data_IF_587079051171
#
_entry.id   IF_587079051171
#
_cell.length_a   1.000
_cell.length_b   1.000
_cell.length_c   1.000
_cell.angle_alpha   90.00
_cell.angle_beta   90.00
_cell.angle_gamma   90.00
#
_symmetry.space_group_name_H-M   'P 1'
#
loop_
_entity.id
_entity.type
_entity.pdbx_description
1 polymer ?
#
# COMPACT_ATOMS: atom_id res chain seq x y z
N UNK A 1 2.90 -51.89 36.47
CA UNK A 1 2.60 -52.54 35.02
C UNK A 1 1.53 -51.63 34.04
N UNK A 2 2.30 -50.67 32.89
CA UNK A 2 1.31 -49.81 32.00
C UNK A 2 1.05 -51.02 30.50
N UNK A 3 -0.32 -50.97 30.71
CA UNK A 3 -1.57 -52.23 29.83
C UNK A 3 -1.02 -51.45 28.37
N UNK A 4 -0.48 -50.31 28.50
CA UNK A 4 -0.87 -49.07 27.34
C UNK A 4 0.86 -49.68 26.15
N UNK A 5 1.38 -49.91 27.05
CA UNK A 5 2.62 -50.32 26.43
C UNK A 5 3.06 -51.99 25.87
N UNK A 6 2.48 -52.28 26.38
CA UNK A 6 2.14 -53.87 25.69
C UNK A 6 1.02 -54.18 24.61
N UNK A 7 0.23 -52.88 24.25
CA UNK A 7 -0.63 -53.11 23.10
C UNK A 7 0.00 -52.65 21.84
N UNK A 8 1.20 -51.29 22.60
CA UNK A 8 1.75 -50.83 20.98
C UNK A 8 2.84 -51.91 20.50
N UNK A 9 3.50 -52.68 21.30
CA UNK A 9 4.52 -53.63 20.93
C UNK A 9 3.55 -55.20 20.17
N UNK A 10 2.60 -54.97 20.46
CA UNK A 10 1.79 -56.28 19.72
C UNK A 10 1.38 -55.89 18.31
N UNK A 11 0.95 -54.56 18.27
CA UNK A 11 0.63 -54.18 16.65
C UNK A 11 1.69 -54.01 16.27
N UNK A 12 3.37 -53.84 16.25
CA UNK A 12 4.57 -53.89 15.67
C UNK A 12 4.76 -55.35 15.09
N UNK A 13 4.95 -56.38 15.86
CA UNK A 13 4.98 -57.56 15.97
C UNK A 13 4.39 -58.14 14.85
N UNK A 14 2.85 -58.03 14.45
CA UNK A 14 1.94 -58.62 13.82
C UNK A 14 2.22 -58.35 11.95
N UNK A 15 2.84 -56.64 11.91
CA UNK A 15 2.81 -56.67 10.42
C UNK A 15 4.00 -56.85 9.76
N UNK A 16 5.02 -57.90 10.45
CA UNK A 16 6.38 -58.36 10.17
C UNK A 16 6.59 -59.30 10.36
N UNK A 17 5.73 -60.00 10.11
CA UNK A 17 5.95 -61.61 9.78
C UNK A 17 5.19 -61.72 8.72
N UNK A 18 6.38 -61.87 7.40
CA UNK A 18 6.56 -62.54 6.01
C UNK A 18 8.11 -63.23 6.15
N UNK A 19 8.36 -64.20 6.12
CA UNK A 19 9.15 -65.25 5.72
C UNK A 19 10.06 -65.03 4.52
N UNK A 20 11.24 -64.45 4.66
CA UNK A 20 12.67 -64.40 3.60
C UNK A 20 13.68 -64.15 4.17
N UNK A 21 14.59 -65.91 4.30
CA UNK A 21 15.35 -65.85 4.44
C UNK A 21 16.52 -65.39 3.21
N UNK A 22 17.41 -64.62 4.13
CA UNK A 22 18.25 -63.62 2.90
C UNK A 22 19.45 -63.32 3.50
N UNK A 23 20.55 -64.39 3.36
CA UNK A 23 22.30 -63.91 3.53
C UNK A 23 22.62 -62.21 4.16
N UNK A 24 23.09 -62.54 4.91
CA UNK A 24 24.17 -61.32 5.59
C UNK A 24 24.57 -60.51 4.13
N UNK A 25 24.13 -59.44 3.86
CA UNK A 25 25.53 -58.62 2.86
C UNK A 25 26.25 -57.14 3.96
N UNK A 26 27.12 -57.07 3.28
CA UNK A 26 28.16 -56.31 3.81
C UNK A 26 27.21 -54.86 3.86
N UNK A 27 27.55 -53.80 5.15
CA UNK A 27 26.63 -52.83 4.91
C UNK A 27 27.74 -52.08 4.54
N UNK A 28 26.83 -51.62 2.85
CA UNK A 28 27.35 -50.37 2.27
C UNK A 28 27.02 -48.87 2.72
N UNK A 29 27.92 -48.74 3.71
CA UNK A 29 28.11 -47.54 4.47
C UNK A 29 27.78 -46.45 3.46
N UNK A 30 26.48 -45.84 3.76
CA UNK A 30 25.87 -45.15 2.42
C UNK A 30 26.13 -43.56 2.93
N UNK A 31 26.64 -43.05 2.11
CA UNK A 31 27.25 -41.34 2.20
C UNK A 31 26.22 -40.90 3.19
N UNK A 32 26.43 -39.59 3.88
CA UNK A 32 25.64 -38.78 4.81
C UNK A 32 24.62 -37.96 3.74
N UNK A 33 25.25 -37.43 2.68
CA UNK A 33 24.28 -36.83 1.34
C UNK A 33 22.81 -37.81 1.74
N UNK A 34 23.24 -39.38 1.18
CA UNK A 34 21.84 -40.03 0.85
C UNK A 34 21.14 -40.25 1.94
N UNK A 35 21.66 -40.12 3.07
CA UNK A 35 21.26 -40.62 4.09
C UNK A 35 20.13 -39.21 4.49
N UNK A 36 20.39 -38.00 4.67
CA UNK A 36 19.75 -36.67 4.33
C UNK A 36 19.19 -36.08 3.29
N UNK A 37 18.98 -37.25 2.47
CA UNK A 37 18.17 -36.89 1.21
C UNK A 37 16.59 -38.03 1.71
N UNK A 38 16.41 -38.95 2.40
CA UNK A 38 15.92 -40.27 2.68
C UNK A 38 15.14 -39.31 3.76
N UNK A 39 15.85 -38.69 4.82
CA UNK A 39 15.41 -38.61 6.02
C UNK A 39 14.36 -37.31 5.38
N UNK A 40 15.09 -36.23 5.06
CA UNK A 40 13.74 -35.13 3.57
C UNK A 40 12.52 -35.91 3.22
N UNK A 41 12.47 -36.88 2.71
CA UNK A 41 11.84 -37.75 1.92
C UNK A 41 10.45 -38.16 2.80
N UNK A 42 10.99 -38.97 3.86
CA UNK A 42 10.30 -39.28 5.25
C UNK A 42 9.68 -38.08 6.04
N UNK A 43 10.37 -36.92 6.10
CA UNK A 43 9.67 -35.43 6.45
C UNK A 43 8.87 -35.33 5.85
N UNK A 44 8.86 -35.30 4.69
CA UNK A 44 7.72 -34.80 3.63
C UNK A 44 6.53 -35.67 3.83
N UNK A 45 6.72 -37.03 3.70
CA UNK A 45 5.44 -38.07 3.42
C UNK A 45 5.04 -37.69 5.07
N UNK A 46 5.54 -37.77 6.14
CA UNK A 46 5.23 -37.15 7.43
C UNK A 46 3.92 -35.91 7.57
N UNK A 47 4.63 -35.23 6.69
CA UNK A 47 4.13 -34.06 6.59
C UNK A 47 2.81 -33.50 5.83
N UNK A 48 2.58 -34.41 4.85
CA UNK A 48 1.78 -34.95 3.98
C UNK A 48 1.06 -35.83 4.56
N UNK A 49 1.32 -36.45 5.19
CA UNK A 49 0.19 -37.20 6.45
C UNK A 49 -0.48 -37.30 7.28
N UNK A 50 0.13 -36.27 7.86
CA UNK A 50 0.07 -35.41 9.26
C UNK A 50 -1.96 -35.09 8.96
N UNK A 51 -2.68 -35.55 9.94
CA UNK A 51 -3.90 -35.58 9.89
C UNK A 51 -3.98 -34.79 11.53
N UNK A 52 -3.90 -33.51 11.86
CA UNK A 52 -4.26 -32.91 12.82
C UNK A 52 -5.43 -33.51 13.35
N UNK A 53 -5.20 -33.81 14.77
CA UNK A 53 -6.39 -34.62 15.70
C UNK A 53 -7.64 -33.48 16.11
N UNK A 54 -8.65 -33.42 15.02
CA UNK A 54 -9.83 -32.86 15.78
C UNK A 54 -10.94 -33.37 16.59
N UNK A 55 -11.38 -33.41 17.26
CA UNK A 55 -12.57 -33.96 17.94
C UNK A 55 -14.00 -33.82 17.01
N UNK A 56 -14.51 -34.90 16.79
CA UNK A 56 -15.86 -34.78 16.55
C UNK A 56 -16.59 -33.56 16.45
N UNK A 57 -16.64 -33.00 17.48
CA UNK A 57 -17.39 -31.58 17.87
C UNK A 57 -16.60 -30.33 18.06
N UNK A 58 -15.23 -30.61 17.17
CA UNK A 58 -14.97 -29.27 16.91
C UNK A 58 -15.62 -28.13 16.33
N UNK A 59 -16.78 -28.73 15.16
CA UNK A 59 -16.86 -28.00 14.08
C UNK A 59 -18.13 -27.19 14.53
N UNK A 60 -19.00 -28.28 15.47
CA UNK A 60 -20.32 -27.50 16.35
C UNK A 60 -20.33 -26.50 17.29
N UNK A 61 -18.92 -26.81 17.53
CA UNK A 61 -18.87 -25.22 18.72
C UNK A 61 -18.00 -23.67 18.36
N UNK A 62 -17.97 -23.85 17.17
CA UNK A 62 -17.00 -22.62 16.64
C UNK A 62 -18.18 -21.69 16.22
N UNK A 63 -19.25 -22.84 15.82
CA UNK A 63 -20.63 -22.21 15.01
C UNK A 63 -21.77 -21.68 16.12
N UNK A 64 -21.83 -22.43 16.81
CA UNK A 64 -23.26 -22.23 17.68
C UNK A 64 -23.05 -21.26 19.57
N UNK A 65 -22.06 -20.03 19.50
CA UNK A 65 -22.21 -19.60 20.19
C UNK A 65 -23.25 -18.62 19.77
N UNK A 66 -24.60 -18.63 21.03
CA UNK A 66 -25.53 -17.14 20.64
C UNK A 66 -24.87 -16.17 20.71
N UNK A 67 -24.04 -15.55 21.50
CA UNK A 67 -23.16 -14.27 21.48
C UNK A 67 -22.78 -13.51 20.31
N UNK A 68 -22.43 -14.61 19.25
CA UNK A 68 -21.67 -14.49 17.75
C UNK A 68 -22.76 -14.23 16.79
N UNK A 69 -23.63 -15.31 17.13
CA UNK A 69 -25.19 -15.34 16.25
C UNK A 69 -26.22 -13.65 16.97
N UNK A 70 -26.33 -13.35 17.72
CA UNK A 70 -26.73 -12.14 18.78
C UNK A 70 -26.01 -10.99 17.79
N UNK A 71 -24.73 -10.93 18.47
CA UNK A 71 -23.99 -9.95 17.19
C UNK A 71 -24.13 -9.56 15.53
N UNK A 72 -24.24 -10.68 15.06
CA UNK A 72 -24.78 -10.77 13.45
C UNK A 72 -25.95 -10.84 13.51
N UNK A 73 -27.33 -10.94 14.77
CA UNK A 73 -28.54 -10.39 13.95
C UNK A 73 -29.24 -9.29 14.83
N UNK A 74 -28.06 -8.54 14.63
CA UNK A 74 -28.17 -6.62 15.35
C UNK A 74 -28.73 -6.16 13.43
N UNK A 75 -30.27 -6.04 13.47
CA UNK A 75 -31.07 -5.15 12.86
C UNK A 75 -31.08 -3.78 13.22
N UNK A 76 -30.84 -3.20 12.35
CA UNK A 76 -30.83 -1.44 12.63
C UNK A 76 -32.28 -1.16 12.12
N UNK A 77 -32.95 -0.76 13.06
CA UNK A 77 -34.30 0.10 12.60
C UNK A 77 -34.83 1.36 12.04
N UNK A 78 -33.77 1.85 11.76
CA UNK A 78 -33.73 3.59 11.89
C UNK A 78 -33.67 3.72 10.21
N UNK A 79 -34.03 2.76 9.03
CA UNK A 79 -34.00 3.15 7.68
C UNK A 79 -34.78 2.86 6.80
N UNK A 80 -35.91 3.03 7.26
CA UNK A 80 -37.24 3.02 6.47
C UNK A 80 -37.20 4.55 5.46
N UNK A 81 -36.44 5.09 5.06
CA UNK A 81 -36.50 6.32 4.29
C UNK A 81 -35.44 5.74 3.00
N UNK A 82 -35.56 6.28 2.53
CA UNK A 82 -34.71 5.61 0.84
C UNK A 82 -33.56 6.51 1.06
N UNK A 83 -33.51 7.52 1.56
CA UNK A 83 -32.15 8.76 2.03
C UNK A 83 -31.57 8.08 3.34
N UNK A 84 -32.13 7.56 3.91
CA UNK A 84 -31.49 6.55 5.25
C UNK A 84 -30.64 5.59 4.90
N UNK A 85 -31.33 4.72 3.97
CA UNK A 85 -30.45 3.57 3.06
C UNK A 85 -28.99 3.92 2.37
N UNK A 86 -29.50 5.20 1.34
CA UNK A 86 -28.57 5.62 0.93
C UNK A 86 -27.39 6.24 1.72
N UNK A 87 -27.69 6.97 2.88
CA UNK A 87 -26.30 7.41 3.92
C UNK A 87 -25.77 6.13 4.43
N UNK A 88 -26.31 5.21 5.09
CA UNK A 88 -25.99 3.82 5.63
C UNK A 88 -25.13 2.82 4.50
N UNK A 89 -25.65 2.37 2.97
CA UNK A 89 -24.37 2.73 1.77
C UNK A 89 -23.12 3.36 1.82
N UNK A 90 -23.17 4.53 1.91
CA UNK A 90 -22.94 5.74 1.96
C UNK A 90 -21.20 5.76 2.98
N UNK A 91 -21.94 5.26 4.04
CA UNK A 91 -20.55 5.60 5.18
C UNK A 91 -19.57 5.50 4.88
N UNK A 92 -19.04 6.76 5.47
CA UNK A 92 -17.35 6.75 5.10
C UNK A 92 -16.93 6.03 6.40
N UNK A 93 -15.73 5.26 6.73
CA UNK A 93 -15.09 4.62 7.84
C UNK A 93 -13.73 5.63 7.77
N UNK A 94 -13.32 5.52 9.15
CA UNK A 94 -12.13 6.57 9.61
C UNK A 94 -11.32 5.23 9.32
N UNK A 95 -10.61 5.19 8.54
CA UNK A 95 -8.57 4.33 8.52
C UNK A 95 -8.19 5.73 9.36
N UNK A 96 -7.88 4.40 10.32
CA UNK A 96 -6.63 4.65 11.22
C UNK A 96 -5.67 4.88 11.03
N UNK A 97 -4.86 3.96 10.05
CA UNK A 97 -3.69 3.89 9.21
C UNK A 97 -3.27 5.06 8.12
N UNK A 98 -4.34 5.83 7.50
CA UNK A 98 -4.07 6.53 6.52
C UNK A 98 -4.66 8.20 6.33
N UNK A 99 -4.97 7.77 8.51
CA UNK A 99 -6.00 9.20 9.09
C UNK A 99 -7.15 9.77 7.96
N UNK A 100 -7.44 8.87 7.53
CA UNK A 100 -8.64 9.86 6.38
C UNK A 100 -10.03 8.91 6.53
N UNK A 101 -11.26 9.31 6.08
CA UNK A 101 -12.38 8.84 5.96
C UNK A 101 -12.04 7.76 4.40
N UNK A 102 -12.58 6.64 4.43
CA UNK A 102 -12.57 6.03 3.22
C UNK A 102 -13.63 5.14 3.64
N UNK A 103 -14.40 5.44 2.17
CA UNK A 103 -16.03 4.82 1.88
C UNK A 103 -15.90 3.02 1.64
N UNK A 104 -16.95 2.29 1.71
CA UNK A 104 -17.28 1.33 1.48
C UNK A 104 -16.91 0.90 -0.09
N UNK A 105 -17.47 1.45 -1.10
CA UNK A 105 -17.25 1.76 -2.16
C UNK A 105 -15.73 2.46 -2.37
N UNK A 106 -14.96 1.69 -2.98
CA UNK A 106 -13.65 2.87 -3.42
C UNK A 106 -14.43 3.64 -4.05
N UNK A 107 -13.89 5.12 -3.34
CA UNK A 107 -13.74 6.20 -4.00
C UNK A 107 -13.00 6.51 -5.06
N UNK A 108 -13.85 6.04 -6.15
CA UNK A 108 -13.04 6.15 -8.16
C UNK A 108 -13.89 7.60 -9.02
N UNK A 109 -11.97 8.36 -8.14
CA UNK A 109 -12.77 9.79 -8.16
C UNK A 109 -13.30 9.79 -9.90
N UNK A 110 -13.37 8.93 -11.08
CA UNK A 110 -13.75 9.31 -11.96
C UNK A 110 -15.32 9.16 -12.73
N UNK A 111 -15.49 8.29 -11.49
CA UNK A 111 -17.26 8.47 -11.49
C UNK A 111 -18.73 9.16 -11.31
N UNK A 112 -17.92 10.16 -10.56
CA UNK A 112 -18.93 11.22 -9.68
C UNK A 112 -19.80 11.63 -11.07
N UNK A 113 -21.49 11.96 -11.31
CA UNK A 113 -22.24 12.00 -11.94
C UNK A 113 -22.79 13.22 -11.24
N UNK A 114 -23.08 14.24 -11.84
CA UNK A 114 -24.08 15.72 -11.18
C UNK A 114 -25.32 15.45 -12.65
N UNK A 115 -26.58 15.73 -11.98
CA UNK A 115 -27.38 15.95 -13.08
C UNK A 115 -27.70 17.47 -12.95
N UNK A 116 -28.05 17.23 -14.40
CA UNK A 116 -28.78 18.75 -14.65
C UNK A 116 -30.22 18.78 -14.66
N UNK A 117 -30.36 20.03 -14.68
CA UNK A 117 -31.78 20.88 -14.73
C UNK A 117 -32.27 19.93 -15.86
N UNK A 118 -31.64 20.27 -16.98
CA UNK A 118 -32.12 19.03 -18.22
C UNK A 118 -32.81 17.19 -17.68
N UNK A 119 -32.27 16.90 -16.61
CA UNK A 119 -32.75 15.53 -15.87
C UNK A 119 -31.18 14.76 -16.69
N UNK A 120 -30.19 15.24 -17.66
CA UNK A 120 -29.04 14.48 -18.17
C UNK A 120 -28.44 14.72 -16.88
N UNK A 121 -27.02 13.19 -16.87
CA UNK A 121 -25.95 13.12 -16.13
C UNK A 121 -25.19 13.68 -16.94
N UNK A 122 -24.44 14.73 -16.26
CA UNK A 122 -23.06 14.72 -17.04
C UNK A 122 -21.54 14.36 -16.07
N UNK A 123 -20.54 14.02 -16.24
CA UNK A 123 -19.89 14.12 -15.39
C UNK A 123 -19.69 15.09 -14.72
N UNK A 124 -18.72 14.72 -13.42
CA UNK A 124 -18.65 15.95 -12.67
C UNK A 124 -16.86 16.69 -13.13
N UNK A 125 -16.88 16.23 -13.82
CA UNK A 125 -15.71 16.74 -14.76
C UNK A 125 -16.30 17.89 -15.26
N UNK A 126 -17.21 17.99 -16.29
CA UNK A 126 -17.62 19.31 -16.52
C UNK A 126 -18.05 20.49 -15.56
N UNK A 127 -18.16 20.53 -13.98
CA UNK A 127 -18.41 21.11 -13.35
C UNK A 127 -16.97 21.09 -12.33
N UNK A 128 -16.38 21.09 -12.77
CA UNK A 128 -14.88 21.01 -11.99
C UNK A 128 -14.62 22.58 -11.69
N UNK A 129 -15.19 23.61 -11.91
CA UNK A 129 -15.29 25.40 -11.82
C UNK A 129 -13.69 25.71 -12.50
N UNK A 130 -13.12 24.85 -13.57
CA UNK A 130 -11.80 25.42 -14.50
C UNK A 130 -12.37 26.52 -14.72
N UNK A 131 -13.72 26.78 -15.76
CA UNK A 131 -13.72 28.38 -15.95
C UNK A 131 -13.78 29.72 -14.57
N UNK A 132 -14.94 29.29 -13.44
CA UNK A 132 -14.38 29.93 -12.52
C UNK A 132 -13.05 30.52 -12.22
N UNK A 133 -11.81 29.47 -12.24
CA UNK A 133 -11.12 29.01 -11.52
C UNK A 133 -10.14 30.34 -12.47
N UNK A 134 -10.29 29.88 -13.56
CA UNK A 134 -9.25 31.27 -14.93
C UNK A 134 -10.26 32.21 -14.82
N UNK A 135 -11.43 32.52 -14.78
CA UNK A 135 -12.13 33.83 -13.98
C UNK A 135 -11.29 34.48 -13.47
N UNK A 136 -11.14 33.97 -12.31
CA UNK A 136 -10.26 34.57 -10.90
C UNK A 136 -9.23 34.75 -11.20
N UNK A 137 -8.46 33.82 -11.87
CA UNK A 137 -7.14 34.51 -11.97
C UNK A 137 -6.78 35.28 -12.81
N UNK A 138 -7.13 35.09 -14.21
CA UNK A 138 -7.80 36.65 -15.23
C UNK A 138 -8.16 37.60 -14.20
N UNK A 139 -8.49 38.09 -13.09
CA UNK A 139 -9.06 39.11 -12.56
C UNK A 139 -9.97 39.73 -13.53
N UNK A 140 -11.01 38.68 -14.29
CA UNK A 140 -12.08 39.35 -14.81
C UNK A 140 -13.60 39.57 -14.10
N UNK A 141 -13.22 39.68 -12.60
CA UNK A 141 -14.34 39.74 -11.55
C UNK A 141 -14.27 41.00 -12.06
N UNK A 142 -15.46 41.98 -12.80
CA UNK A 142 -15.76 43.27 -12.66
C UNK A 142 -15.32 43.72 -11.52
N UNK A 143 -14.68 44.21 -10.82
CA UNK A 143 -14.68 45.94 -9.68
C UNK A 143 -15.99 46.37 -10.05
N UNK A 144 -17.06 45.71 -9.64
CA UNK A 144 -18.54 46.69 -9.59
C UNK A 144 -17.88 47.60 -8.36
N UNK A 145 -16.89 48.48 -8.85
CA UNK A 145 -17.15 49.79 -8.34
C UNK A 145 -18.61 50.45 -7.96
N UNK A 146 -19.02 50.04 -7.11
CA UNK A 146 -20.38 50.59 -6.13
C UNK A 146 -19.62 52.30 -5.61
N UNK A 147 -19.83 53.03 -6.55
CA UNK A 147 -19.39 54.48 -6.73
C UNK A 147 -20.49 54.89 -5.70
N UNK A 148 -20.62 54.62 -4.34
CA UNK A 148 -21.40 55.94 -3.97
C UNK A 148 -20.59 56.24 -2.70
N UNK A 149 -20.32 57.44 -2.36
CA UNK A 149 -19.73 58.11 -0.73
C UNK A 149 -19.14 58.47 -0.44
N UNK A 150 -17.95 59.26 -0.80
CA UNK A 150 -17.35 60.12 0.02
C UNK A 150 -16.26 59.93 1.32
N UNK A 151 -15.33 60.92 0.73
CA UNK A 151 -14.79 61.26 2.27
C UNK A 151 -13.38 60.40 3.05
N UNK A 152 -12.27 60.22 2.68
CA UNK A 152 -11.22 60.80 3.58
C UNK A 152 -10.11 60.60 3.19
N UNK A 153 -9.14 61.51 2.99
CA UNK A 153 -7.88 61.26 2.91
C UNK A 153 -7.20 60.86 4.00
N UNK A 154 -5.95 60.05 3.22
CA UNK A 154 -4.49 59.96 4.18
C UNK A 154 -3.63 59.07 3.53
N UNK A 155 -2.74 59.83 3.01
CA UNK A 155 -1.15 59.58 2.48
C UNK A 155 -0.40 58.59 3.70
N UNK A 156 0.47 57.67 2.49
CA UNK A 156 1.31 56.77 3.50
C UNK A 156 2.50 57.17 4.60
N UNK A 157 2.65 56.39 5.66
CA UNK A 157 3.47 56.64 6.67
C UNK A 157 3.92 55.91 7.65
N UNK A 158 5.23 55.71 7.26
CA UNK A 158 6.21 54.34 8.29
C UNK A 158 5.74 54.46 9.73
N UNK A 159 5.70 53.50 10.31
CA UNK A 159 7.30 53.27 11.26
C UNK A 159 6.71 52.14 12.40
N UNK A 160 7.22 50.62 12.02
CA UNK A 160 7.25 50.09 13.01
C UNK A 160 8.68 49.26 13.28
N UNK A 161 10.11 50.02 13.57
CA UNK A 161 11.27 49.80 13.20
C UNK A 161 11.48 49.15 15.12
N UNK A 162 11.05 48.05 15.27
CA UNK A 162 11.45 47.04 16.44
C UNK A 162 11.86 45.67 15.87
N UNK A 163 13.08 45.10 15.78
CA UNK A 163 13.18 43.70 15.41
C UNK A 163 14.23 43.23 14.10
N UNK A 164 15.00 44.31 14.12
CA UNK A 164 16.04 43.41 13.16
C UNK A 164 17.61 43.10 14.10
N UNK A 165 17.26 41.68 13.99
CA UNK A 165 18.53 40.56 14.33
C UNK A 165 18.12 39.59 14.55
N UNK A 166 17.28 38.71 13.58
CA UNK A 166 16.78 37.36 12.90
C UNK A 166 17.13 37.49 12.29
N UNK A 167 18.42 37.08 11.58
CA UNK A 167 19.01 36.60 10.31
C UNK A 167 18.89 35.00 10.01
N UNK A 168 18.53 34.62 10.85
CA UNK A 168 18.14 32.76 11.10
C UNK A 168 16.54 32.81 10.92
N UNK A 169 15.81 33.08 10.93
CA UNK A 169 14.48 32.88 11.05
C UNK A 169 13.86 33.27 9.84
N UNK A 170 14.38 33.91 8.45
CA UNK A 170 14.12 34.08 7.23
C UNK A 170 14.87 33.04 6.71
N UNK A 171 15.72 31.95 6.73
CA UNK A 171 16.75 30.90 5.79
C UNK A 171 15.20 29.76 5.13
N UNK A 172 14.20 29.79 6.16
CA UNK A 172 13.21 29.13 5.51
C UNK A 172 11.41 29.48 5.21
N UNK A 173 11.59 31.20 5.06
CA UNK A 173 10.62 31.80 4.36
C UNK A 173 10.82 31.32 2.97
N UNK A 174 10.02 30.16 2.41
CA UNK A 174 10.05 30.16 1.14
C UNK A 174 9.02 31.52 0.42
N UNK A 175 9.82 32.33 -0.10
CA UNK A 175 9.10 33.10 -1.40
C UNK A 175 8.03 32.27 -2.29
N UNK A 176 6.97 32.48 -1.83
CA UNK A 176 5.92 31.89 -2.59
C UNK A 176 6.54 32.59 -4.14
N UNK A 177 7.21 31.26 -4.83
CA UNK A 177 7.07 31.59 -6.54
C UNK A 177 6.37 32.12 -7.22
N UNK A 178 5.83 33.12 -7.85
CA UNK A 178 4.92 33.33 -8.37
C UNK A 178 4.33 32.42 -9.45
N UNK A 179 3.40 32.47 -10.36
CA UNK A 179 2.64 31.77 -11.50
C UNK A 179 3.92 30.94 -12.24
N UNK A 180 4.41 29.73 -12.56
CA UNK A 180 5.84 29.17 -12.95
C UNK A 180 5.36 29.91 -14.46
N UNK A 181 5.97 30.54 -15.07
CA UNK A 181 5.93 30.82 -16.54
C UNK A 181 5.81 29.51 -17.63
N UNK A 182 5.02 29.22 -18.26
CA UNK A 182 5.10 28.24 -18.97
C UNK A 182 6.47 27.43 -19.94
N UNK A 183 6.58 28.59 -20.53
CA UNK A 183 7.83 28.64 -21.19
C UNK A 183 9.25 28.66 -19.80
N UNK A 184 9.83 27.62 -20.92
CA UNK A 184 11.39 27.57 -19.62
C UNK A 184 12.67 28.61 -20.01
N UNK A 185 12.66 29.24 -19.14
CA UNK A 185 13.58 30.49 -19.29
C UNK A 185 15.42 29.74 -19.98
N UNK A 186 15.89 30.03 -21.28
CA UNK A 186 16.93 29.75 -21.22
C UNK A 186 17.78 29.40 -20.11
N UNK A 187 18.12 29.88 -18.88
CA UNK A 187 18.91 29.83 -17.99
C UNK A 187 18.24 28.37 -17.32
N UNK A 188 17.62 27.90 -17.09
CA UNK A 188 16.28 26.91 -16.47
C UNK A 188 16.98 25.53 -17.75
N UNK A 189 16.56 26.05 -18.57
CA UNK A 189 16.93 24.52 -19.75
C UNK A 189 18.78 24.62 -19.61
N UNK A 190 19.71 25.40 -19.64
CA UNK A 190 20.91 25.17 -19.55
C UNK A 190 21.10 23.95 -18.44
N UNK A 191 20.99 24.82 -17.10
CA UNK A 191 20.89 24.00 -15.88
C UNK A 191 20.41 22.68 -16.17
N UNK A 192 18.94 22.14 -16.54
CA UNK A 192 18.54 20.95 -16.99
C UNK A 192 19.25 20.25 -17.97
N UNK A 193 20.23 20.67 -18.73
CA UNK A 193 20.93 20.04 -19.83
C UNK A 193 22.31 19.39 -19.49
N UNK A 194 22.39 20.46 -18.12
CA UNK A 194 23.99 20.12 -17.34
C UNK A 194 23.66 18.89 -16.31
N UNK A 195 22.46 18.90 -15.80
CA UNK A 195 21.53 17.63 -15.23
C UNK A 195 21.64 16.31 -15.50
N UNK A 196 21.18 16.36 -16.73
CA UNK A 196 20.72 15.21 -17.63
C UNK A 196 22.19 14.41 -18.17
N UNK A 197 23.25 15.70 -18.82
CA UNK A 197 25.03 14.68 -18.95
C UNK A 197 25.08 15.23 -18.05
N UNK A 198 25.33 15.14 -16.74
CA UNK A 198 25.72 14.77 -15.77
C UNK A 198 25.09 13.40 -14.92
N UNK A 199 24.13 12.86 -15.43
CA UNK A 199 22.98 11.68 -14.83
C UNK A 199 23.99 10.91 -16.15
N UNK A 200 23.86 11.01 -17.71
CA UNK A 200 24.30 10.24 -18.32
C UNK A 200 25.83 9.72 -18.03
N UNK A 201 26.53 10.80 -17.47
CA UNK A 201 28.13 10.30 -17.28
C UNK A 201 28.35 9.46 -16.18
N UNK A 202 27.53 9.76 -15.22
CA UNK A 202 27.42 8.80 -13.77
C UNK A 202 26.83 7.17 -14.60
N UNK A 203 25.94 7.19 -15.16
CA UNK A 203 25.00 6.06 -15.66
C UNK A 203 26.81 5.15 -16.47
N UNK A 204 27.05 5.97 -17.55
CA UNK A 204 28.08 5.21 -18.54
C UNK A 204 29.51 4.38 -17.48
N UNK A 205 29.73 5.78 -16.42
CA UNK A 205 30.78 5.28 -15.20
C UNK A 205 30.47 3.80 -14.50
N UNK A 206 29.14 4.00 -14.07
CA UNK A 206 28.66 3.08 -13.21
C UNK A 206 28.29 1.44 -14.36
N UNK A 207 28.08 1.82 -15.17
CA UNK A 207 28.10 0.44 -16.71
C UNK A 207 29.35 -0.18 -16.94
N UNK A 208 30.29 1.00 -16.97
CA UNK A 208 32.03 0.34 -17.48
C UNK A 208 32.47 0.00 -15.88
N UNK A 209 32.08 0.08 -14.52
CA UNK A 209 32.85 -0.23 -13.47
C UNK A 209 31.83 -1.60 -13.38
N UNK A 210 30.53 -2.65 -13.68
CA UNK A 210 30.21 -3.11 -13.55
C UNK A 210 30.60 -4.42 -14.75
N UNK A 211 30.74 -3.86 -16.18
CA UNK A 211 31.68 -4.17 -17.15
C UNK A 211 32.90 -4.99 -16.98
N UNK A 212 33.88 -3.84 -16.07
CA UNK A 212 35.37 -4.23 -15.52
C UNK A 212 35.05 -5.27 -14.60
N UNK A 213 34.15 -5.52 -13.75
CA UNK A 213 33.70 -6.41 -12.74
C UNK A 213 33.19 -7.49 -12.95
N UNK A 214 32.79 -7.69 -14.14
CA UNK A 214 32.42 -8.67 -15.23
C UNK A 214 33.99 -9.49 -15.41
N UNK A 215 34.49 -8.90 -16.28
CA UNK A 215 35.30 -9.33 -16.82
C UNK A 215 36.71 -9.92 -15.78
N UNK A 216 36.73 -9.14 -14.82
CA UNK A 216 37.88 -9.49 -13.75
C UNK A 216 37.10 -10.90 -13.02
N UNK A 217 35.98 -11.05 -12.93
CA UNK A 217 35.25 -12.74 -12.53
C UNK A 217 35.53 -13.83 -13.73
N UNK A 218 35.65 -13.09 -14.73
CA UNK A 218 35.41 -14.18 -15.89
C UNK A 218 37.10 -14.64 -16.20
N UNK A 219 38.00 -13.72 -15.67
CA UNK A 219 39.63 -14.07 -15.84
C UNK A 219 40.05 -15.12 -14.56
N UNK A 220 39.48 -14.36 -13.38
CA UNK A 220 39.45 -15.45 -12.46
C UNK A 220 38.93 -17.03 -12.24
N UNK A 221 37.72 -16.77 -13.13
CA UNK A 221 37.15 -18.46 -13.35
C UNK A 221 37.97 -19.35 -14.03
N UNK A 222 38.79 -19.04 -14.71
CA UNK A 222 39.95 -19.21 -16.19
C UNK A 222 41.15 -19.64 -15.69
N UNK A 223 41.70 -19.55 -14.45
CA UNK A 223 42.96 -20.29 -13.71
C UNK A 223 42.32 -21.71 -12.64
#
# INVERSE_FOLDING_TARGET
MNFNEATSETFTEVVLRGEGTSKDKPSKKVDGAEQRRREKIVALLQAQHFVAYSSADYQSVENVGFARQADGATVEIFADDDKGLYRQKNAKRWDRYKKRFVGASEDVPDNKKIRTEDGTWLSASYRTGRYEDWKKKQKLGYEKNDEDGDDQQAGPSSESAFGKHNRWKNHNKKQSKGPKSELRNISQIKKFRKKSARLQQYMEHKDKRTLRRKLLNLVATKE
#
